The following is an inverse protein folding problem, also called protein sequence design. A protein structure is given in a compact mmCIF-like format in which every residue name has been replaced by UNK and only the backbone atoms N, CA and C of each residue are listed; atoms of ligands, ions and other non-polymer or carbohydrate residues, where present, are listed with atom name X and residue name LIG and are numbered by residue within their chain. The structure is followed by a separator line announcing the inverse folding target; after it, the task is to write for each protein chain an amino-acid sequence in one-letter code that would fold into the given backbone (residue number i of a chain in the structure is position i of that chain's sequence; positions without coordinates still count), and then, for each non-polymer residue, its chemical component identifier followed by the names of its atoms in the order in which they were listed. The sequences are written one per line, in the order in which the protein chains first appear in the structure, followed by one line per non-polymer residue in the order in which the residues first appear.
data_IF_225404285675
#
_entry.id   IF_225404285675
#
_cell.length_a   1.000
_cell.length_b   1.000
_cell.length_c   1.000
_cell.angle_alpha   90.00
_cell.angle_beta   90.00
_cell.angle_gamma   90.00
#
_symmetry.space_group_name_H-M   'P 1'
#
loop_
_entity.id
_entity.type
_entity.pdbx_description
1 polymer ?
#
# COMPACT_ATOMS: atom_id res chain seq x y z
N UNK A 1 8.87 5.63 24.66
CA UNK A 1 7.64 6.53 24.54
C UNK A 1 7.13 6.42 23.54
N UNK A 2 5.60 6.22 23.09
CA UNK A 2 4.96 6.26 21.80
C UNK A 2 5.70 7.43 21.48
N UNK A 3 5.27 7.66 20.02
CA UNK A 3 5.78 9.57 19.33
C UNK A 3 4.72 9.33 18.64
N UNK A 4 4.82 11.14 18.08
CA UNK A 4 3.55 10.98 17.26
C UNK A 4 3.89 10.08 15.91
N UNK A 5 2.94 10.29 14.96
CA UNK A 5 3.44 9.56 13.38
C UNK A 5 2.95 10.39 12.55
N UNK A 6 3.29 10.76 11.46
CA UNK A 6 2.74 10.99 10.24
C UNK A 6 3.11 10.40 9.06
N UNK A 7 1.86 10.02 8.27
CA UNK A 7 1.58 9.32 7.68
C UNK A 7 1.27 9.82 6.22
N UNK A 8 1.57 9.46 5.14
CA UNK A 8 1.79 10.13 4.08
C UNK A 8 1.59 9.20 2.46
N UNK A 9 0.25 9.15 2.02
CA UNK A 9 -0.08 7.90 1.10
C UNK A 9 -1.35 8.46 0.47
N UNK A 10 -1.84 7.47 -0.54
CA UNK A 10 -2.96 7.55 -1.32
C UNK A 10 -4.44 6.76 -0.55
N UNK A 11 -5.55 5.63 -0.99
CA UNK A 11 -6.06 5.50 -1.00
C UNK A 11 -6.41 4.14 0.32
N UNK A 12 -5.09 3.48 0.39
CA UNK A 12 -4.83 2.84 1.45
C UNK A 12 -5.07 3.13 2.85
N UNK A 13 -4.08 4.79 2.98
CA UNK A 13 -4.01 5.60 3.79
C UNK A 13 -5.28 5.59 4.84
N UNK A 14 -7.12 5.28 4.31
CA UNK A 14 -7.89 5.67 4.97
C UNK A 14 -7.95 4.46 6.10
N UNK A 15 -7.75 2.72 5.91
CA UNK A 15 -7.81 2.29 6.74
C UNK A 15 -7.10 2.65 7.99
N UNK A 16 -5.20 3.20 7.85
CA UNK A 16 -4.50 3.64 8.95
C UNK A 16 -5.04 5.19 9.51
N UNK A 17 -6.32 5.66 9.12
CA UNK A 17 -6.93 7.08 9.34
C UNK A 17 -7.52 6.63 10.27
N UNK A 18 -8.65 5.67 10.17
CA UNK A 18 -10.51 5.07 10.68
C UNK A 18 -8.86 5.13 11.64
N UNK A 19 -8.14 4.01 11.95
CA UNK A 19 -7.88 3.29 13.17
C UNK A 19 -7.11 4.80 13.80
N UNK A 20 -6.61 5.37 13.65
CA UNK A 20 -5.81 6.95 14.05
C UNK A 20 -6.98 7.79 14.60
N UNK A 21 -8.17 8.05 14.18
CA UNK A 21 -9.52 8.45 14.30
C UNK A 21 -10.00 7.76 15.82
N UNK A 22 -9.99 6.23 15.72
CA UNK A 22 -10.45 5.35 17.00
C UNK A 22 -9.64 5.44 18.06
N UNK A 23 -8.30 5.66 18.13
CA UNK A 23 -7.09 5.52 19.33
C UNK A 23 -7.40 6.96 19.36
N UNK A 24 -7.87 7.98 18.80
CA UNK A 24 -8.40 9.30 19.61
C UNK A 24 -9.21 9.05 20.16
N UNK A 25 -10.41 8.85 19.82
CA UNK A 25 -11.49 8.94 20.66
C UNK A 25 -11.45 8.44 21.99
N UNK A 26 -10.75 6.89 22.16
CA UNK A 26 -10.72 6.34 23.11
C UNK A 26 -9.56 6.71 24.22
N UNK A 27 -8.55 6.95 23.42
CA UNK A 27 -7.57 7.95 24.30
C UNK A 27 -7.32 9.70 23.61
N UNK A 28 -7.56 10.60 23.67
CA UNK A 28 -7.29 11.86 23.88
C UNK A 28 -6.01 12.46 24.01
N UNK A 29 -5.02 11.81 24.90
CA UNK A 29 -4.00 12.15 25.43
C UNK A 29 -2.65 11.42 24.64
N UNK A 30 -3.21 10.09 23.97
CA UNK A 30 -2.27 9.27 23.10
C UNK A 30 -1.42 10.45 22.18
N UNK A 31 0.01 10.29 21.64
CA UNK A 31 0.13 10.66 20.53
C UNK A 31 -0.07 10.73 19.68
N UNK A 32 -0.15 11.94 18.84
CA UNK A 32 -1.31 11.71 17.64
C UNK A 32 -0.97 10.75 16.22
N UNK A 33 -1.45 10.13 15.63
CA UNK A 33 -1.01 9.73 14.37
C UNK A 33 -1.86 10.44 13.47
N UNK A 34 -1.09 11.61 12.79
CA UNK A 34 -1.64 12.25 11.19
C UNK A 34 -1.69 11.22 9.82
N UNK A 35 -2.74 11.78 8.95
CA UNK A 35 -2.55 11.35 7.37
C UNK A 35 -2.62 12.48 6.82
N UNK A 36 -1.65 12.71 5.41
CA UNK A 36 -2.05 13.31 4.50
C UNK A 36 -1.58 12.22 3.49
N UNK A 37 -3.45 12.87 2.70
CA UNK A 37 -3.73 11.93 1.79
C UNK A 37 -3.44 12.64 0.38
N UNK A 38 -2.62 12.18 -0.24
CA UNK A 38 -1.99 12.57 -1.70
C UNK A 38 -2.79 13.34 -2.75
N UNK A 39 -4.18 12.91 -2.86
CA UNK A 39 -5.44 13.20 -3.72
C UNK A 39 -6.31 13.96 -2.97
N UNK A 40 -6.16 14.69 -2.23
CA UNK A 40 -6.63 16.07 -1.29
C UNK A 40 -6.85 16.96 -2.46
N UNK A 41 -8.11 17.64 -2.63
CA UNK A 41 -7.90 19.10 -3.32
C UNK A 41 -7.14 20.00 -2.87
N UNK A 42 -6.76 20.63 -1.54
CA UNK A 42 -6.27 21.21 -1.00
C UNK A 42 -4.79 20.94 -0.99
N UNK A 43 -4.06 20.04 -1.53
CA UNK A 43 -2.58 19.85 -2.31
C UNK A 43 -2.55 19.82 -3.98
N UNK A 44 -3.54 19.86 -4.49
CA UNK A 44 -4.03 19.85 -6.39
C UNK A 44 -2.69 21.18 -6.54
N UNK A 45 -1.42 21.18 -7.50
CA UNK A 45 -1.63 19.74 -8.24
C UNK A 45 -0.50 19.56 -7.06
N UNK A 46 -0.55 17.83 -6.76
CA UNK A 46 0.29 17.05 -5.85
C UNK A 46 1.55 17.29 -6.10
N UNK A 47 1.50 16.85 -7.91
CA UNK A 47 3.34 17.25 -8.47
C UNK A 47 3.16 18.29 -9.17
N UNK A 48 4.59 18.80 -9.34
CA UNK A 48 4.68 19.79 -10.64
C UNK A 48 5.91 19.38 -11.20
N UNK A 49 6.00 18.87 -12.30
CA UNK A 49 7.15 18.72 -13.09
C UNK A 49 7.61 17.03 -12.00
N UNK A 50 8.67 17.10 -11.72
CA UNK A 50 9.17 16.26 -10.93
C UNK A 50 9.33 16.32 -9.82
N UNK A 51 8.62 16.97 -8.92
CA UNK A 51 8.60 17.10 -7.58
C UNK A 51 7.19 17.33 -6.94
N UNK A 52 7.38 17.43 -5.44
CA UNK A 52 6.16 17.56 -5.06
C UNK A 52 5.35 18.46 -5.20
N UNK A 53 4.11 18.97 -5.54
CA UNK A 53 3.39 20.73 -5.17
C UNK A 53 4.49 21.38 -3.92
N UNK A 54 4.09 22.88 -4.08
CA UNK A 54 4.76 23.57 -3.08
C UNK A 54 3.58 23.52 -1.63
N UNK A 55 2.30 23.09 -2.01
CA UNK A 55 1.30 22.72 -0.68
C UNK A 55 1.50 21.39 0.10
N UNK A 56 2.13 20.77 -0.51
CA UNK A 56 2.28 19.36 -0.19
C UNK A 56 3.11 19.66 0.48
N UNK A 57 4.66 19.76 0.43
CA UNK A 57 5.57 20.14 0.76
C UNK A 57 5.77 20.89 2.17
N UNK A 58 5.22 22.11 1.80
CA UNK A 58 4.36 22.83 3.19
C UNK A 58 4.18 21.84 4.26
N UNK A 59 2.93 21.52 3.56
CA UNK A 59 2.30 20.61 4.51
C UNK A 59 2.79 19.35 5.06
N UNK A 60 3.79 18.56 4.57
CA UNK A 60 4.62 17.99 5.48
C UNK A 60 5.69 18.04 5.94
N UNK A 61 5.99 19.42 5.74
CA UNK A 61 7.84 19.93 6.78
C UNK A 61 6.72 20.45 8.27
N UNK A 62 5.82 21.28 7.60
CA UNK A 62 5.01 22.34 8.87
C UNK A 62 4.68 20.59 9.91
N UNK A 63 3.99 19.49 9.82
CA UNK A 63 3.71 18.21 10.60
C UNK A 63 5.13 17.72 10.85
N UNK A 64 6.17 18.09 10.54
CA UNK A 64 7.28 17.39 10.96
C UNK A 64 8.09 18.40 11.82
N UNK A 65 8.29 20.04 11.39
CA UNK A 65 9.02 21.03 12.37
C UNK A 65 7.99 20.86 13.94
N UNK A 66 6.47 21.19 13.82
CA UNK A 66 5.47 20.68 15.01
C UNK A 66 5.50 19.93 15.56
N UNK A 67 5.92 18.66 15.56
CA UNK A 67 5.58 17.19 15.92
C UNK A 67 6.69 16.14 16.09
N UNK A 68 7.65 16.85 15.52
CA UNK A 68 8.79 15.47 15.63
C UNK A 68 8.19 13.85 15.44
N UNK A 69 6.94 14.15 14.25
CA UNK A 69 6.82 12.57 13.77
C UNK A 69 7.54 11.45 13.56
N UNK A 70 7.41 10.11 13.81
CA UNK A 70 7.69 9.18 12.57
C UNK A 70 7.26 9.54 12.00
N UNK A 71 8.14 9.34 10.99
CA UNK A 71 7.65 9.83 9.02
C UNK A 71 6.95 7.95 8.67
N UNK A 72 5.87 7.82 7.91
CA UNK A 72 5.67 6.42 7.67
C UNK A 72 4.69 6.96 6.13
N UNK A 73 5.05 5.86 5.37
CA UNK A 73 4.28 5.73 4.03
C UNK A 73 3.27 5.18 3.80
N UNK A 74 2.08 5.28 2.93
CA UNK A 74 1.42 4.41 2.37
C UNK A 74 1.05 4.34 0.79
N UNK A 75 1.72 5.15 0.38
CA UNK A 75 1.93 5.07 -0.69
C UNK A 75 1.82 3.79 -2.07
N UNK A 76 1.61 4.21 -3.03
CA UNK A 76 1.40 2.92 -4.06
C UNK A 76 0.52 1.54 -3.84
N UNK A 77 -0.19 1.46 -2.73
CA UNK A 77 -0.73 0.49 -2.32
C UNK A 77 -1.62 -0.59 -3.21
N UNK A 78 -2.35 0.60 -4.34
CA UNK A 78 -2.81 -0.22 -5.18
C UNK A 78 -2.94 -0.69 -6.41
N UNK A 79 -1.67 -0.31 -6.87
CA UNK A 79 -0.84 -0.76 -8.55
C UNK A 79 -1.25 -2.00 -8.97
N UNK A 80 -0.97 -2.77 -7.87
CA UNK A 80 -1.23 -4.29 -8.30
C UNK A 80 -2.45 -4.77 -8.77
N UNK A 81 -3.42 -3.66 -7.73
CA UNK A 81 -4.85 -4.18 -8.15
C UNK A 81 -5.01 -3.74 -9.65
N UNK A 82 -4.81 -2.37 -10.22
CA UNK A 82 -5.00 -2.24 -10.94
C UNK A 82 -4.69 -2.68 -12.32
N UNK A 83 -3.07 -3.34 -11.86
CA UNK A 83 -2.81 -4.02 -13.17
C UNK A 83 -3.54 -5.58 -13.16
N UNK A 84 -3.49 -6.35 -11.91
CA UNK A 84 -3.97 -7.70 -12.44
C UNK A 84 -5.33 -7.84 -11.87
N UNK A 85 -6.19 -7.01 -11.72
CA UNK A 85 -7.94 -7.17 -11.72
C UNK A 85 -8.74 -7.30 -12.39
N UNK A 86 -8.80 -7.37 -13.29
CA UNK A 86 -9.34 -7.29 -14.73
C UNK A 86 -8.19 -7.96 -15.55
N UNK A 87 -8.44 -9.01 -16.29
CA UNK A 87 -7.71 -10.11 -16.72
C UNK A 87 -7.56 -9.55 -18.25
N UNK A 88 -7.05 -8.57 -18.53
CA UNK A 88 -7.34 -8.40 -19.97
C UNK A 88 -6.13 -9.02 -21.20
N UNK A 89 -4.98 -9.62 -20.28
CA UNK A 89 -4.66 -10.83 -20.89
C UNK A 89 -4.53 -11.98 -20.07
N UNK A 90 -4.75 -12.91 -20.25
CA UNK A 90 -4.86 -14.75 -19.34
C UNK A 90 -3.58 -14.78 -19.06
N UNK A 91 -3.01 -14.33 -17.72
CA UNK A 91 -1.79 -15.06 -17.69
C UNK A 91 -1.29 -15.35 -16.44
N UNK A 92 -0.33 -16.30 -16.18
CA UNK A 92 -0.49 -16.74 -14.58
C UNK A 92 1.59 -16.78 -14.82
N UNK A 93 2.11 -16.79 -13.39
CA UNK A 93 3.47 -17.05 -13.33
C UNK A 93 3.78 -17.77 -11.98
N UNK A 94 4.79 -18.27 -12.04
CA UNK A 94 5.77 -18.44 -10.47
C UNK A 94 6.73 -17.47 -10.25
N UNK A 95 6.65 -17.20 -8.79
CA UNK A 95 7.34 -16.23 -8.28
C UNK A 95 8.06 -17.30 -7.15
N UNK A 96 9.15 -16.46 -7.20
CA UNK A 96 10.52 -16.74 -6.26
C UNK A 96 10.14 -16.99 -4.40
N UNK A 97 10.36 -18.21 -3.95
CA UNK A 97 10.20 -18.00 -2.91
C UNK A 97 8.66 -18.79 -2.25
N UNK A 98 8.38 -19.49 -3.61
CA UNK A 98 7.06 -20.51 -2.94
C UNK A 98 5.78 -20.19 -2.64
N UNK A 99 4.72 -19.89 -3.76
CA UNK A 99 3.03 -19.84 -3.70
C UNK A 99 3.03 -20.88 -2.88
N UNK A 100 1.80 -20.96 -2.62
CA UNK A 100 0.52 -21.64 -1.86
C UNK A 100 -0.75 -21.87 -2.87
N UNK A 101 -0.75 -21.22 -3.48
CA UNK A 101 -1.69 -21.70 -4.67
C UNK A 101 -0.95 -22.25 -6.19
N UNK A 102 -2.14 -22.54 -6.31
CA UNK A 102 -1.97 -23.20 -7.73
C UNK A 102 -2.03 -22.21 -9.04
N UNK A 103 -1.50 -22.30 -10.24
CA UNK A 103 -1.28 -21.60 -11.58
C UNK A 103 -2.41 -22.33 -12.37
N UNK A 104 -3.30 -20.74 -12.60
CA UNK A 104 -4.13 -21.47 -13.51
C UNK A 104 -3.60 -22.33 -14.64
N UNK A 105 -4.51 -23.54 -15.19
CA UNK A 105 -3.87 -24.40 -16.20
C UNK A 105 -4.38 -23.76 -17.44
N UNK A 106 -5.76 -22.73 -17.54
CA UNK A 106 -5.69 -22.52 -19.41
C UNK A 106 -4.97 -20.94 -19.60
N UNK A 107 -4.21 -20.31 -18.47
CA UNK A 107 -3.30 -19.35 -18.36
C UNK A 107 -1.99 -19.47 -19.45
N UNK A 108 -1.55 -18.24 -20.02
CA UNK A 108 -0.19 -18.41 -20.38
C UNK A 108 0.60 -18.14 -19.41
N UNK A 109 1.46 -19.23 -18.74
CA UNK A 109 2.48 -18.96 -17.61
C UNK A 109 3.60 -17.93 -18.18
N UNK A 110 3.93 -16.74 -17.73
CA UNK A 110 4.96 -15.91 -17.76
C UNK A 110 6.62 -16.42 -17.01
N UNK A 111 7.57 -15.36 -17.14
CA UNK A 111 8.77 -16.03 -16.21
C UNK A 111 8.16 -14.43 -15.34
N UNK A 112 8.74 -14.62 -14.19
CA UNK A 112 8.60 -13.77 -13.37
C UNK A 112 9.17 -12.08 -13.50
N UNK A 113 10.70 -12.31 -14.34
CA UNK A 113 10.96 -11.27 -15.13
C UNK A 113 10.25 -10.51 -15.72
N UNK A 114 9.39 -11.07 -16.87
CA UNK A 114 8.60 -10.77 -18.09
C UNK A 114 7.15 -9.97 -17.18
N UNK A 115 6.84 -10.73 -16.07
CA UNK A 115 5.99 -9.69 -15.07
C UNK A 115 5.84 -8.36 -14.69
N UNK A 116 7.23 -8.25 -13.69
CA UNK A 116 8.12 -7.38 -13.09
C UNK A 116 8.19 -6.49 -14.33
N UNK A 117 8.39 -6.52 -15.64
CA UNK A 117 8.54 -5.15 -17.02
C UNK A 117 7.09 -4.74 -17.34
N UNK A 118 6.01 -5.86 -17.16
CA UNK A 118 4.69 -5.41 -17.10
C UNK A 118 3.84 -4.52 -16.05
N UNK A 119 4.60 -4.92 -15.24
CA UNK A 119 4.01 -4.34 -13.74
C UNK A 119 4.52 -2.84 -13.69
N UNK A 120 6.38 -2.82 -13.84
CA UNK A 120 6.69 -1.80 -13.48
C UNK A 120 6.25 0.10 -13.86
N UNK A 121 5.71 0.26 -15.25
CA UNK A 121 4.92 1.08 -15.47
C UNK A 121 4.11 1.38 -14.44
N UNK A 122 3.47 0.79 -14.16
CA UNK A 122 2.08 0.92 -12.80
C UNK A 122 2.78 1.07 -11.72
N UNK A 123 4.16 1.08 -11.19
CA UNK A 123 4.51 1.59 -9.73
C UNK A 123 5.58 2.36 -10.28
N UNK A 124 6.10 2.96 -11.67
CA UNK A 124 6.47 4.28 -11.63
C UNK A 124 6.48 5.16 -10.92
N UNK A 125 5.34 5.86 -11.42
CA UNK A 125 4.88 6.99 -10.62
C UNK A 125 5.03 7.11 -8.81
N UNK A 126 4.43 5.44 -8.39
CA UNK A 126 4.29 5.34 -7.23
C UNK A 126 5.36 5.54 -6.54
N UNK A 127 6.43 4.52 -7.29
CA UNK A 127 7.69 4.83 -6.79
C UNK A 127 8.67 6.26 -6.97
N UNK A 128 8.66 7.12 -8.12
CA UNK A 128 9.00 8.66 -7.77
C UNK A 128 8.16 9.57 -6.83
N UNK A 129 7.47 8.95 -6.24
CA UNK A 129 6.76 9.59 -4.75
C UNK A 129 7.50 9.10 -3.24
N UNK A 130 7.84 8.13 -3.72
CA UNK A 130 8.33 7.59 -2.76
C UNK A 130 9.86 8.56 -2.42
N UNK A 131 10.63 8.52 -3.54
CA UNK A 131 11.93 9.38 -3.23
C UNK A 131 11.54 10.28 -3.36
N UNK A 132 10.44 11.42 -3.95
CA UNK A 132 10.26 12.68 -3.37
C UNK A 132 9.81 12.60 -1.81
N UNK A 133 9.24 11.57 -1.39
CA UNK A 133 8.98 11.76 0.27
C UNK A 133 10.27 11.68 0.97
N UNK A 134 11.41 10.69 0.18
CA UNK A 134 12.57 10.82 0.72
C UNK A 134 13.37 11.66 0.98
N UNK A 135 13.10 12.63 -0.10
CA UNK A 135 14.00 13.75 -0.05
C UNK A 135 13.02 14.97 0.74
N UNK A 136 11.90 15.04 0.94
CA UNK A 136 11.28 15.83 1.30
C UNK A 136 11.34 15.80 3.14
N UNK A 137 11.27 14.33 3.49
CA UNK A 137 10.95 13.90 4.73
C UNK A 137 11.79 13.29 5.89
N UNK A 138 12.34 13.16 4.90
CA UNK A 138 14.22 12.29 5.60
C UNK A 138 13.93 10.33 5.72
N UNK A 139 14.55 9.65 5.56
CA UNK A 139 14.05 8.40 5.38
C UNK A 139 12.70 8.38 6.52
N UNK A 140 11.85 7.13 5.91
CA UNK A 140 10.74 6.81 6.90
C UNK A 140 10.59 5.04 6.35
N UNK A 141 9.13 4.87 7.10
CA UNK A 141 8.60 4.06 7.44
C UNK A 141 7.79 3.49 6.34
N UNK A 142 8.01 2.73 5.10
CA UNK A 142 6.96 2.23 4.29
C UNK A 142 5.97 1.35 4.53
N UNK A 143 4.99 1.18 4.50
CA UNK A 143 3.64 0.57 5.41
C UNK A 143 3.31 -0.49 3.82
N UNK A 144 3.64 -1.53 4.16
CA UNK A 144 2.77 -2.87 2.73
C UNK A 144 1.15 -2.77 3.00
N UNK A 145 0.86 -2.69 1.36
CA UNK A 145 -0.47 -2.39 1.43
C UNK A 145 -0.63 -4.01 1.42
N UNK A 146 -2.54 -4.20 2.17
CA UNK A 146 -3.30 -4.77 1.87
C UNK A 146 -2.36 -6.04 1.00
N UNK A 147 -2.61 -7.57 1.36
CA UNK A 147 -2.89 -8.18 0.00
C UNK A 147 -4.17 -8.53 -0.39
N UNK A 148 -4.20 -8.79 -1.78
CA UNK A 148 -5.59 -9.03 -2.19
C UNK A 148 -6.64 -9.75 -1.70
N UNK A 149 -8.02 -9.53 -1.70
CA UNK A 149 -9.08 -9.81 -1.38
C UNK A 149 -9.28 -11.50 -1.73
N UNK A 150 -9.79 -12.54 -1.37
CA UNK A 150 -9.56 -14.16 -2.18
C UNK A 150 -10.82 -14.29 -3.28
N UNK A 151 -12.26 -13.38 -2.79
CA UNK A 151 -13.14 -14.24 -3.53
C UNK A 151 -13.63 -13.06 -4.66
N UNK A 152 -13.13 -13.84 -6.12
CA UNK A 152 -14.24 -13.07 -6.83
C UNK A 152 -15.37 -12.35 -7.17
N UNK A 153 -16.35 -13.19 -6.54
CA UNK A 153 -17.81 -12.71 -6.53
C UNK A 153 -17.96 -11.28 -5.46
N UNK A 154 -17.25 -11.61 -4.38
CA UNK A 154 -16.74 -10.72 -3.21
C UNK A 154 -16.36 -8.95 -3.76
N UNK A 155 -15.71 -9.59 -5.04
CA UNK A 155 -14.49 -8.06 -5.53
C UNK A 155 -16.11 -7.44 -6.57
N UNK A 156 -16.97 -8.43 -7.12
CA UNK A 156 -17.37 -8.27 -7.95
C UNK A 156 -18.42 -7.25 -7.57
N UNK A 157 -19.16 -7.95 -6.55
CA UNK A 157 -20.06 -7.26 -5.45
C UNK A 157 -19.82 -5.63 -5.03
N UNK A 158 -18.27 -5.89 -4.85
CA UNK A 158 -17.73 -4.67 -3.94
C UNK A 158 -16.64 -3.75 -4.65
N UNK A 159 -16.54 -3.52 -5.79
CA UNK A 159 -15.38 -2.84 -6.39
C UNK A 159 -16.11 -1.41 -6.33
N UNK A 160 -15.08 -0.69 -6.41
CA UNK A 160 -14.96 1.52 -6.49
C UNK A 160 -15.24 1.45 -8.14
N UNK A 161 -16.05 2.55 -7.78
CA UNK A 161 -16.26 3.15 -9.37
C UNK A 161 -14.90 2.91 -10.54
N UNK A 162 -13.76 2.92 -10.17
CA UNK A 162 -12.41 2.91 -10.73
C UNK A 162 -12.44 1.44 -11.45
N UNK A 163 -12.62 0.83 -11.05
CA UNK A 163 -13.02 -0.46 -11.43
C UNK A 163 -13.96 -0.95 -12.64
N UNK A 164 -15.21 -0.69 -11.95
CA UNK A 164 -16.66 -0.59 -12.36
C UNK A 164 -17.12 -0.18 -13.72
N UNK A 165 -16.57 1.13 -13.58
CA UNK A 165 -16.62 2.10 -14.76
C UNK A 165 -15.68 1.38 -16.06
N UNK A 166 -14.98 0.49 -16.05
CA UNK A 166 -13.82 0.02 -17.29
C UNK A 166 -14.88 -0.76 -17.87
N UNK A 167 -14.82 -0.73 -19.17
CA UNK A 167 -15.29 -1.02 -20.26
C UNK A 167 -15.40 -2.75 -19.59
N UNK A 168 -14.25 -3.63 -19.51
CA UNK A 168 -13.84 -4.87 -19.18
C UNK A 168 -14.56 -5.73 -18.29
N UNK A 169 -14.88 -4.91 -17.55
CA UNK A 169 -15.46 -5.16 -15.54
C UNK A 169 -16.01 -6.49 -15.83
N UNK A 170 -17.27 -5.48 -16.14
CA UNK A 170 -18.65 -6.84 -16.31
C UNK A 170 -18.11 -8.12 -17.44
N UNK A 171 -17.17 -7.98 -18.42
CA UNK A 171 -16.89 -8.50 -19.61
C UNK A 171 -16.38 -9.78 -19.08
N UNK A 172 -15.14 -10.08 -18.43
CA UNK A 172 -13.83 -10.58 -17.91
C UNK A 172 -13.92 -11.32 -16.84
N UNK A 173 -14.78 -10.09 -16.47
CA UNK A 173 -14.88 -10.52 -14.57
C UNK A 173 -13.00 -10.39 -13.77
N UNK A 174 -13.46 -10.93 -13.03
CA UNK A 174 -12.10 -10.93 -11.76
C UNK A 174 -11.17 -11.86 -11.95
N UNK A 175 -9.49 -11.52 -12.30
CA UNK A 175 -8.76 -12.24 -12.29
C UNK A 175 -8.65 -13.54 -11.27
N UNK A 176 -7.97 -15.12 -11.43
CA UNK A 176 -7.82 -15.90 -10.11
C UNK A 176 -7.19 -15.05 -9.43
N UNK A 177 -7.30 -15.82 -7.87
CA UNK A 177 -6.38 -15.38 -6.44
C UNK A 177 -5.56 -15.13 -6.31
N UNK A 178 -5.25 -16.36 -7.20
CA UNK A 178 -3.53 -16.87 -7.38
C UNK A 178 -2.54 -15.68 -8.35
N UNK A 179 -2.95 -15.32 -9.22
CA UNK A 179 -2.29 -14.36 -10.02
C UNK A 179 -2.39 -12.87 -9.35
N UNK A 180 -3.42 -12.73 -8.78
CA UNK A 180 -3.62 -11.27 -8.13
C UNK A 180 -2.68 -11.75 -6.87
N UNK A 181 -2.44 -12.32 -6.03
CA UNK A 181 -1.61 -12.66 -5.01
C UNK A 181 -0.44 -12.13 -5.22
N UNK A 182 0.16 -13.10 -6.45
CA UNK A 182 1.72 -13.52 -7.01
C UNK A 182 2.41 -12.00 -7.18
N UNK A 183 1.19 -10.99 -8.00
CA UNK A 183 0.94 -9.89 -8.49
C UNK A 183 1.51 -8.98 -7.36
N UNK A 184 0.71 -8.68 -6.35
CA UNK A 184 0.75 -8.28 -4.78
C UNK A 184 2.13 -8.73 -4.58
N UNK A 185 2.49 -9.84 -4.18
CA UNK A 185 3.91 -10.25 -3.90
C UNK A 185 4.89 -9.59 -4.45
N UNK A 186 5.34 -9.55 -6.05
CA UNK A 186 6.07 -9.20 -6.49
C UNK A 186 6.19 -7.50 -6.62
N UNK A 187 4.81 -6.68 -6.60
CA UNK A 187 4.99 -5.34 -6.33
C UNK A 187 5.60 -5.21 -4.82
N UNK A 188 5.23 -5.69 -3.92
CA UNK A 188 5.57 -5.31 -2.30
C UNK A 188 7.18 -5.99 -2.59
N UNK A 189 7.70 -6.75 -2.91
CA UNK A 189 9.20 -7.24 -3.25
C UNK A 189 9.70 -6.19 -3.78
N UNK A 190 9.11 -5.58 -4.89
CA UNK A 190 9.87 -3.80 -6.23
C UNK A 190 10.07 -2.86 -5.13
N UNK A 191 8.52 -2.62 -4.18
CA UNK A 191 8.74 -1.59 -3.32
C UNK A 191 9.69 -1.86 -2.07
N UNK A 192 9.81 -3.03 -0.98
CA UNK A 192 10.72 -3.21 -0.65
C UNK A 192 12.25 -2.83 -0.69
N UNK A 193 12.42 -3.45 -2.32
CA UNK A 193 13.63 -2.86 -3.13
C UNK A 193 13.96 -1.57 -3.03
N UNK A 194 13.24 -1.20 -3.43
CA UNK A 194 13.51 0.11 -3.42
C UNK A 194 13.58 1.49 -1.91
N UNK A 195 12.38 0.77 -0.99
CA UNK A 195 12.82 1.48 0.30
C UNK A 195 14.41 1.51 0.84
N UNK A 196 14.51 -0.35 0.84
CA UNK A 196 16.26 -0.56 0.90
C UNK A 196 17.09 0.43 0.09
N UNK A 197 17.11 1.09 -1.39
CA UNK A 197 17.67 1.66 -1.73
C UNK A 197 17.70 2.88 -1.35
N UNK A 198 16.75 3.56 -0.92
CA UNK A 198 16.94 5.07 -0.01
C UNK A 198 16.56 4.69 1.20
N UNK A 199 17.52 4.15 2.01
CA UNK A 199 17.70 3.70 3.13
C UNK A 199 16.27 4.17 4.04
N UNK A 200 15.14 3.62 3.71
CA UNK A 200 14.23 3.46 4.25
C UNK A 200 13.55 2.20 4.93
N UNK A 201 12.91 2.12 5.81
CA UNK A 201 12.48 1.16 6.90
C UNK A 201 11.28 0.50 5.96
N UNK A 202 10.97 -1.01 6.01
CA UNK A 202 10.23 -1.46 5.43
C UNK A 202 8.60 -2.37 6.37
N UNK A 203 7.63 -2.12 6.51
CA UNK A 203 6.63 -2.59 7.70
C UNK A 203 5.96 -3.52 6.64
N UNK A 204 6.19 -4.72 7.04
CA UNK A 204 5.52 -6.12 6.47
C UNK A 204 4.62 -6.00 6.78
N UNK A 205 3.15 -6.24 6.47
CA UNK A 205 1.78 -7.04 6.65
C UNK A 205 1.77 -8.04 7.74
N UNK A 206 1.38 -8.50 9.12
CA UNK A 206 1.62 -8.98 9.88
C UNK A 206 0.82 -10.57 9.69
N UNK A 207 1.50 -11.40 9.79
CA UNK A 207 0.90 -12.66 9.22
C UNK A 207 -0.22 -12.82 9.70
N UNK A 208 -1.19 -12.60 10.74
CA UNK A 208 -1.95 -12.55 11.33
C UNK A 208 -3.18 -11.90 10.89
N UNK A 209 -3.21 -10.97 10.09
CA UNK A 209 -3.45 -10.01 8.99
C UNK A 209 -4.41 -11.05 7.62
N UNK A 210 -3.03 -12.26 7.01
CA UNK A 210 -3.28 -13.15 6.13
C UNK A 210 -4.47 -14.23 6.76
N UNK A 211 -5.09 -14.94 5.81
CA UNK A 211 -6.08 -15.46 5.87
C UNK A 211 -5.13 -16.58 4.95
N UNK A 212 -6.08 -17.90 4.56
CA UNK A 212 -5.95 -18.79 3.40
C UNK A 212 -4.75 -18.41 2.06
N UNK A 213 -4.15 -18.75 2.23
CA UNK A 213 -2.99 -19.04 1.34
C UNK A 213 -2.17 -17.29 1.25
N UNK A 214 -2.41 -16.68 2.28
CA UNK A 214 -1.93 -15.17 2.70
C UNK A 214 -2.17 -13.99 1.70
N UNK A 215 -3.33 -14.47 1.40
CA UNK A 215 -4.70 -13.17 0.88
C UNK A 215 -4.85 -12.39 2.10
N UNK A 216 -5.86 -11.33 1.93
CA UNK A 216 -6.41 -10.32 2.73
C UNK A 216 -7.04 -11.55 3.42
N UNK A 217 -7.75 -11.54 5.07
CA UNK A 217 -8.62 -11.91 5.95
C UNK A 217 -10.07 -11.57 5.16
N UNK A 218 -10.82 -12.17 5.31
CA UNK A 218 -12.33 -11.63 4.70
C UNK A 218 -13.06 -10.71 6.01
N UNK A 219 -12.92 -10.89 6.88
CA UNK A 219 -13.23 -9.53 8.15
C UNK A 219 -12.71 -8.51 8.22
N UNK A 220 -11.11 -8.68 7.57
CA UNK A 220 -10.24 -7.03 7.18
C UNK A 220 -10.71 -6.07 5.96
N UNK A 221 -11.03 -6.90 4.93
CA UNK A 221 -11.66 -6.12 3.82
C UNK A 221 -12.41 -4.92 4.01
N UNK A 222 -13.05 -4.36 3.48
CA UNK A 222 -13.42 -3.29 2.98
C UNK A 222 -14.29 -3.41 1.42
N UNK A 223 -13.76 -3.08 1.03
CA UNK A 223 -14.23 -2.67 -0.37
C UNK A 223 -12.66 -3.63 -1.94
N UNK A 224 -13.35 -3.67 -2.48
CA UNK A 224 -12.42 -4.81 -3.64
C UNK A 224 -11.01 -4.87 -3.33
N UNK A 225 -10.46 -3.38 -2.98
CA UNK A 225 -9.14 -3.51 -3.10
C UNK A 225 -8.40 -2.78 -1.75
N UNK A 226 -9.12 -2.03 -0.91
CA UNK A 226 -8.92 -1.43 0.37
C UNK A 226 -9.32 -2.62 1.51
N UNK A 227 -8.69 -2.61 2.75
CA UNK A 227 -9.09 -3.08 3.92
C UNK A 227 -9.34 -2.16 4.87
N UNK A 228 -10.13 -2.50 6.00
CA UNK A 228 -10.71 -1.63 6.94
C UNK A 228 -9.82 -1.29 8.10
N UNK A 229 -11.10 -0.35 9.24
CA UNK A 229 -9.93 -0.10 10.48
C UNK A 229 -9.01 -0.98 11.40
N UNK A 230 -9.89 -2.36 11.28
CA UNK A 230 -9.44 -3.45 11.75
C UNK A 230 -7.56 -3.38 11.13
N UNK A 231 -7.60 -3.39 10.55
CA UNK A 231 -6.33 -3.66 9.12
C UNK A 231 -5.14 -2.18 9.80
N UNK A 232 -5.80 -1.45 9.53
CA UNK A 232 -4.96 -0.06 10.19
C UNK A 232 -4.47 -0.29 11.34
N UNK A 233 -5.95 -0.26 12.41
CA UNK A 233 -4.72 -0.60 13.65
C UNK A 233 -3.58 -1.66 13.71
N UNK A 234 -4.28 -2.69 13.06
CA UNK A 234 -2.84 -3.88 13.16
C UNK A 234 -1.16 -3.31 13.10
N UNK A 235 -1.69 -2.41 11.28
CA UNK A 235 -0.38 -1.94 11.11
C UNK A 235 0.34 -0.93 11.64
N UNK A 236 -0.15 0.18 12.45
CA UNK A 236 -0.04 1.09 13.31
C UNK A 236 0.38 0.39 14.22
N UNK A 237 0.00 -0.79 14.96
CA UNK A 237 0.83 -1.43 16.37
C UNK A 237 2.44 -1.77 16.03
N UNK A 238 2.02 -2.38 14.16
CA UNK A 238 3.22 -3.30 13.72
C UNK A 238 4.59 -2.20 13.29
N UNK A 239 4.46 -0.73 13.10
CA UNK A 239 5.31 0.75 12.90
C UNK A 239 5.27 0.46 13.80
N UNK A 240 4.53 0.91 15.41
CA UNK A 240 5.26 1.46 16.28
C UNK A 240 5.85 0.37 17.25
N UNK A 241 6.10 -0.96 17.01
CA UNK A 241 6.69 -1.77 17.48
C UNK A 241 8.20 -2.05 16.79
N UNK A 242 8.24 -1.67 15.28
CA UNK A 242 9.11 -1.80 14.36
C UNK A 242 10.17 -0.56 14.60
N UNK A 243 9.57 0.78 14.95
CA UNK A 243 10.19 1.55 15.33
C UNK A 243 10.68 2.22 16.97
N UNK A 244 10.39 0.74 17.56
CA UNK A 244 10.23 0.88 19.10
C UNK A 244 12.12 -0.21 18.87
N UNK A 245 12.29 -1.12 18.24
CA UNK A 245 12.93 -2.16 18.09
C UNK A 245 13.97 -1.12 17.18
N UNK A 246 14.27 -0.60 16.08
CA UNK A 246 14.90 0.02 15.45
C UNK A 246 15.64 1.54 15.98
N UNK A 247 14.72 2.00 16.82
CA UNK A 247 15.26 2.91 17.35
C UNK A 247 14.74 4.44 16.12
N UNK A 248 15.71 5.60 16.06
CA UNK A 248 15.50 6.16 14.88
C UNK A 248 16.19 5.38 13.83
N UNK A 249 15.45 5.72 12.51
CA UNK A 249 16.31 4.91 11.06
C UNK A 249 17.62 5.98 10.72
N UNK A 250 18.45 5.68 10.96
CA UNK A 250 19.94 6.06 10.54
C UNK A 250 19.63 7.67 9.67
N UNK A 251 19.73 8.56 9.50
CA UNK A 251 20.41 9.48 8.84
C UNK A 251 21.56 8.90 8.53
N UNK A 252 21.85 8.12 7.23
CA UNK A 252 23.12 7.92 6.48
C UNK A 252 23.31 9.79 5.83
#
# INVERSE_FOLDING_TARGET
MARNILIVGHSHIHALRLAAMARRAADPDRPRTRTIYLLDPAFAPEMVEDDFGPALKAAIRDQIDRHDPIIASAIGGNAHAAFAMIPRDRFDFETAGGDTLPLDEEAAILGEAEVRDRLLPWLELEMTRLRLLRAVAGPFWHIESPPPVRSAEWIMAHAESYFTEQPDYHRLGIAPAGVRYRTWLLASRMIRKLCDELGCAYVEVPRQLRGEAGLLRPSLARDATHAGEAFGEAMLQALEAAAAEAGSIPSM
#
